data_IF_202868530008
#
_entry.id   IF_202868530008
#
_cell.length_a   1.000
_cell.length_b   1.000
_cell.length_c   1.000
_cell.angle_alpha   90.00
_cell.angle_beta   90.00
_cell.angle_gamma   90.00
#
_symmetry.space_group_name_H-M   'P 1'
#
loop_
_entity.id
_entity.type
_entity.pdbx_description
1 polymer ?
#
# COMPACT_ATOMS: atom_id res chain seq x y z
N UNK A 1 -16.38 -6.77 -4.89
CA UNK A 1 -15.31 -5.92 -4.92
C UNK A 1 -14.24 -5.85 -4.04
N UNK A 2 -13.42 -5.58 -4.81
CA UNK A 2 -11.97 -5.56 -4.88
C UNK A 2 -11.86 -4.12 -3.86
N UNK A 3 -10.66 -4.24 -3.15
CA UNK A 3 -9.82 -3.26 -2.21
C UNK A 3 -10.05 -2.28 -3.08
N UNK A 4 -9.33 -2.25 -4.57
CA UNK A 4 -8.66 -1.41 -5.19
C UNK A 4 -9.91 -0.66 -5.75
N UNK A 5 -11.20 -1.51 -5.79
CA UNK A 5 -12.21 -0.50 -6.53
C UNK A 5 -13.20 -0.04 -5.08
N UNK A 6 -12.83 -0.38 -4.46
CA UNK A 6 -13.24 0.36 -2.82
C UNK A 6 -12.32 1.50 -2.17
N UNK A 7 -11.16 1.46 -2.71
CA UNK A 7 -10.35 3.09 -3.11
C UNK A 7 -10.57 3.39 -3.54
N UNK A 8 -11.15 3.29 -5.35
CA UNK A 8 -11.26 4.33 -5.95
C UNK A 8 -12.70 4.95 -6.19
N UNK A 9 -13.72 4.26 -5.33
CA UNK A 9 -15.26 4.89 -4.62
C UNK A 9 -15.06 5.63 -3.57
N UNK A 10 -13.97 5.78 -2.80
CA UNK A 10 -13.79 6.63 -1.79
C UNK A 10 -12.90 7.64 -2.69
N UNK A 11 -11.94 7.57 -3.29
CA UNK A 11 -11.65 8.93 -3.75
C UNK A 11 -12.66 9.87 -4.80
N UNK A 12 -13.37 8.90 -5.56
CA UNK A 12 -14.19 10.34 -5.96
C UNK A 12 -15.38 10.67 -5.13
N UNK A 13 -15.73 9.91 -3.61
CA UNK A 13 -16.53 10.25 -3.27
C UNK A 13 -15.84 11.56 -2.64
N UNK A 14 -14.64 11.86 -2.32
CA UNK A 14 -13.91 12.98 -1.31
C UNK A 14 -13.86 14.15 -2.82
N UNK A 15 -14.26 13.92 -3.64
CA UNK A 15 -13.79 14.42 -4.71
C UNK A 15 -12.43 14.57 -5.54
N UNK A 16 -11.10 13.55 -4.94
CA UNK A 16 -10.47 13.16 -5.39
C UNK A 16 -10.67 12.49 -7.17
N UNK A 17 -9.83 12.73 -8.48
CA UNK A 17 -9.37 12.45 -9.70
C UNK A 17 -8.59 11.38 -9.56
N UNK A 18 -9.88 10.31 -9.96
CA UNK A 18 -8.42 8.79 -10.45
C UNK A 18 -8.41 8.86 -11.61
N UNK A 19 -8.22 9.53 -12.74
CA UNK A 19 -8.11 9.56 -13.81
C UNK A 19 -6.08 9.25 -14.31
N UNK A 20 -5.33 9.97 -13.38
CA UNK A 20 -4.17 10.01 -13.28
C UNK A 20 -3.66 8.66 -12.60
N UNK A 21 -4.27 7.90 -11.98
CA UNK A 21 -4.25 6.56 -11.14
C UNK A 21 -4.40 5.38 -12.45
N UNK A 22 -5.37 5.44 -12.83
CA UNK A 22 -5.73 5.11 -14.16
C UNK A 22 -5.17 4.99 -15.20
N UNK A 23 -4.41 5.80 -15.35
CA UNK A 23 -3.31 6.01 -16.12
C UNK A 23 -2.24 5.48 -16.27
N UNK A 24 -1.28 5.98 -15.49
CA UNK A 24 -0.13 5.08 -14.92
C UNK A 24 -0.85 3.45 -14.56
N UNK A 25 -1.90 3.35 -14.24
CA UNK A 25 -2.31 1.44 -13.92
C UNK A 25 -1.79 0.86 -15.51
N UNK A 26 -2.86 1.49 -16.08
CA UNK A 26 -2.67 1.39 -17.77
C UNK A 26 -1.56 1.20 -18.54
N UNK A 27 -0.18 2.18 -18.21
CA UNK A 27 0.92 2.46 -18.74
C UNK A 27 1.59 1.50 -18.16
N UNK A 28 1.75 1.15 -16.69
CA UNK A 28 2.82 -0.32 -16.31
C UNK A 28 1.86 -1.57 -17.02
N UNK A 29 1.23 -1.84 -17.16
CA UNK A 29 0.35 -2.70 -17.38
C UNK A 29 0.23 -2.95 -18.66
N UNK A 30 0.78 -1.66 -19.71
CA UNK A 30 1.06 -2.35 -20.95
C UNK A 30 2.78 -2.45 -21.59
N UNK A 31 3.32 -1.31 -20.80
CA UNK A 31 5.01 -1.60 -20.95
C UNK A 31 5.86 -1.56 -20.13
N UNK A 32 5.14 -2.26 -19.03
CA UNK A 32 6.00 -2.61 -17.57
C UNK A 32 6.35 -1.44 -16.26
N UNK A 33 7.33 -1.95 -15.67
CA UNK A 33 7.21 -0.49 -14.90
C UNK A 33 8.60 0.42 -15.23
N UNK A 34 8.31 1.40 -15.16
CA UNK A 34 9.51 2.31 -14.97
C UNK A 34 9.19 3.75 -13.79
N UNK A 35 10.11 4.08 -13.04
CA UNK A 35 10.21 5.27 -12.44
C UNK A 35 9.70 6.26 -12.73
N UNK A 36 10.09 6.91 -13.81
CA UNK A 36 9.78 7.82 -14.84
C UNK A 36 8.26 7.85 -14.71
N UNK A 37 7.92 7.39 -14.92
CA UNK A 37 6.16 7.26 -14.84
C UNK A 37 4.97 8.20 -13.80
N UNK A 38 6.05 8.49 -12.84
CA UNK A 38 5.79 8.79 -11.21
C UNK A 38 6.59 10.31 -11.16
N UNK A 39 7.09 11.12 -12.42
CA UNK A 39 7.68 12.28 -12.29
C UNK A 39 6.91 13.44 -12.43
N UNK A 40 5.60 13.01 -13.42
CA UNK A 40 5.02 14.19 -13.68
C UNK A 40 4.13 13.53 -13.13
N UNK A 41 3.32 12.60 -12.08
CA UNK A 41 2.17 12.30 -11.21
C UNK A 41 1.89 13.86 -10.15
N UNK A 42 0.27 14.76 -10.30
CA UNK A 42 0.32 15.73 -9.63
C UNK A 42 -0.17 15.25 -8.35
N UNK A 43 0.91 15.63 -7.40
CA UNK A 43 1.03 14.80 -5.71
C UNK A 43 2.30 14.90 -5.58
N UNK A 44 2.53 14.78 -4.28
CA UNK A 44 3.61 15.63 -2.91
C UNK A 44 4.37 14.85 -3.86
N UNK A 45 6.36 15.04 -3.47
CA UNK A 45 7.39 14.25 -3.44
C UNK A 45 7.47 13.37 -2.63
N UNK A 46 6.82 13.56 -1.44
CA UNK A 46 6.75 11.96 -0.35
C UNK A 46 5.59 11.32 -1.13
N UNK A 47 4.83 11.32 -1.50
CA UNK A 47 4.03 10.34 -2.60
C UNK A 47 4.54 9.46 -3.41
N UNK A 48 5.17 10.27 -4.09
CA UNK A 48 6.20 9.92 -5.65
C UNK A 48 7.06 8.66 -5.13
N UNK A 49 8.28 9.95 -3.67
CA UNK A 49 9.35 8.49 -3.16
C UNK A 49 8.30 7.21 -2.56
N UNK A 50 7.55 7.69 -2.23
CA UNK A 50 6.66 6.65 -1.47
C UNK A 50 6.21 5.39 -2.24
N UNK A 51 5.97 5.67 -3.69
CA UNK A 51 5.03 4.90 -4.54
C UNK A 51 6.32 4.42 -5.58
N UNK A 52 7.65 5.46 -5.73
CA UNK A 52 8.52 4.48 -6.57
C UNK A 52 8.92 3.30 -5.68
N UNK A 53 9.44 3.71 -4.59
CA UNK A 53 9.77 2.78 -3.55
C UNK A 53 8.90 1.32 -3.48
N UNK A 54 7.54 1.70 -3.47
CA UNK A 54 6.85 0.39 -3.27
C UNK A 54 6.70 -0.09 -4.70
N UNK A 55 6.57 0.25 -5.95
CA UNK A 55 6.69 -0.39 -7.05
C UNK A 55 8.15 -1.17 -7.76
N UNK A 56 8.87 -0.24 -7.17
CA UNK A 56 10.69 -0.89 -7.44
C UNK A 56 10.72 -1.80 -6.79
N UNK A 57 10.33 -2.58 -5.44
CA UNK A 57 10.13 -3.45 -4.76
C UNK A 57 9.33 -4.35 -5.27
N UNK A 58 8.17 -4.31 -5.56
CA UNK A 58 7.48 -4.79 -6.28
C UNK A 58 7.49 -5.64 -7.35
N UNK A 59 8.21 -5.00 -8.35
CA UNK A 59 8.86 -5.49 -9.70
C UNK A 59 9.72 -5.99 -10.20
N UNK A 60 10.74 -5.66 -9.24
CA UNK A 60 12.33 -5.58 -9.23
C UNK A 60 13.09 -6.31 -7.60
N UNK A 61 12.20 -6.69 -6.51
CA UNK A 61 12.65 -6.72 -5.54
C UNK A 61 13.03 -8.65 -5.37
N UNK A 62 13.61 -9.23 -4.78
CA UNK A 62 13.93 -10.46 -4.03
C UNK A 62 12.80 -10.87 -3.46
N UNK A 63 12.07 -11.71 -3.45
CA UNK A 63 11.27 -12.53 -2.77
C UNK A 63 11.31 -12.17 -1.31
N UNK A 64 12.31 -12.05 -0.71
CA UNK A 64 12.07 -12.06 0.83
C UNK A 64 12.18 -10.42 1.12
N UNK A 65 12.40 -9.55 0.06
CA UNK A 65 12.38 -8.01 0.05
C UNK A 65 11.09 -7.94 -0.26
N UNK A 66 9.86 -8.33 -1.19
CA UNK A 66 8.97 -8.44 -1.47
C UNK A 66 8.04 -8.71 0.08
N UNK A 67 8.68 -10.01 0.33
CA UNK A 67 7.92 -10.33 1.60
C UNK A 67 7.80 -9.81 2.78
N UNK A 68 9.23 -9.14 2.95
CA UNK A 68 9.76 -8.03 4.07
C UNK A 68 8.87 -6.79 4.13
N UNK A 69 8.91 -6.09 3.09
CA UNK A 69 8.20 -4.40 2.41
C UNK A 69 6.86 -5.06 3.36
N UNK A 70 5.67 -6.45 2.37
CA UNK A 70 4.46 -6.14 2.37
C UNK A 70 4.19 -6.82 4.32
N UNK A 71 4.86 -7.87 4.93
CA UNK A 71 4.26 -8.06 6.04
C UNK A 71 4.67 -6.70 7.16
N UNK A 72 5.75 -6.47 7.19
CA UNK A 72 6.17 -5.25 7.85
C UNK A 72 5.83 -4.03 7.72
N UNK A 73 6.11 -3.64 6.54
CA UNK A 73 5.21 -2.29 5.91
C UNK A 73 4.70 -2.08 5.86
N UNK A 74 3.42 -3.20 5.57
CA UNK A 74 1.64 -2.74 5.07
C UNK A 74 0.92 -3.90 6.38
N UNK A 75 1.23 -4.71 6.36
CA UNK A 75 -0.01 -6.01 7.04
C UNK A 75 -0.16 -5.96 7.96
N UNK A 76 1.56 -5.50 9.04
CA UNK A 76 1.24 -5.52 10.46
C UNK A 76 1.12 -3.97 11.01
N UNK A 77 1.59 -2.47 9.92
CA UNK A 77 1.14 -1.17 10.16
C UNK A 77 0.10 -1.06 9.92
N UNK A 78 -0.70 -1.27 8.62
CA UNK A 78 -2.00 -0.56 8.38
C UNK A 78 -3.51 -1.00 9.26
N UNK A 79 -3.55 -2.12 10.29
CA UNK A 79 -4.52 -1.97 11.14
C UNK A 79 -4.55 -0.78 12.07
N UNK A 80 -3.43 -0.57 12.88
CA UNK A 80 -3.22 0.56 13.75
C UNK A 80 -3.54 1.88 12.81
N UNK A 81 -2.87 1.71 12.16
CA UNK A 81 -2.85 3.09 11.63
C UNK A 81 -4.03 4.03 10.99
N UNK A 82 -5.34 2.69 10.55
CA UNK A 82 -6.42 2.84 9.98
C UNK A 82 -7.15 3.16 11.36
N UNK A 83 -7.31 2.10 11.98
CA UNK A 83 -8.03 2.27 12.96
C UNK A 83 -7.75 4.14 13.72
N UNK A 84 -6.68 4.61 13.57
CA UNK A 84 -6.44 5.83 14.07
C UNK A 84 -7.29 6.96 13.57
N UNK A 85 -6.60 6.52 11.73
CA UNK A 85 -7.76 7.24 11.32
C UNK A 85 -8.79 7.91 10.99
N UNK A 86 -9.69 6.16 11.07
CA UNK A 86 -11.33 6.19 11.64
C UNK A 86 -11.43 7.12 12.97
N UNK A 87 -10.71 7.19 14.03
CA UNK A 87 -11.26 7.85 14.75
C UNK A 87 -11.22 9.40 14.69
N UNK A 88 -10.34 9.69 13.67
CA UNK A 88 -10.19 11.60 12.96
C UNK A 88 -11.73 11.84 12.46
N UNK A 89 -11.98 10.81 11.65
CA UNK A 89 -12.96 11.36 10.60
C UNK A 89 -14.42 11.74 11.10
N UNK A 90 -15.10 12.43 11.78
CA UNK A 90 -15.85 13.65 11.97
C UNK A 90 -17.30 13.69 10.60
N UNK A 91 -16.83 13.38 9.77
CA UNK A 91 -18.14 13.37 8.66
C UNK A 91 -18.45 12.49 8.38
N UNK A 92 -19.25 11.03 8.87
CA UNK A 92 -19.36 9.72 8.38
C UNK A 92 -20.31 9.34 7.20
N UNK A 93 -20.91 10.84 7.50
CA UNK A 93 -21.78 10.69 5.85
C UNK A 93 -21.26 10.99 4.22
N UNK A 94 -20.61 11.97 4.33
CA UNK A 94 -19.91 12.06 3.34
C UNK A 94 -18.57 11.06 3.12
N UNK A 95 -18.62 10.17 4.11
CA UNK A 95 -16.84 9.25 3.74
C UNK A 95 -17.27 8.15 3.95
N UNK A 96 -18.14 7.03 3.64
CA UNK A 96 -18.83 5.75 3.93
C UNK A 96 -18.20 5.37 3.29
N UNK A 97 -17.60 5.03 1.86
CA UNK A 97 -16.60 4.37 1.10
C UNK A 97 -14.88 4.65 1.65
N UNK A 98 -14.64 5.49 2.22
CA UNK A 98 -13.04 5.53 3.05
C UNK A 98 -13.74 4.72 4.29
N UNK A 99 -14.73 5.28 4.91
CA UNK A 99 -14.93 4.54 6.44
C UNK A 99 -14.47 2.57 5.96
N UNK A 100 -15.74 2.14 4.98
CA UNK A 100 -15.58 0.85 4.49
C UNK A 100 -14.23 0.20 3.95
N UNK A 101 -13.24 1.37 2.94
CA UNK A 101 -12.21 0.59 2.81
C UNK A 101 -10.94 0.24 3.77
N UNK A 102 -11.25 1.82 5.00
CA UNK A 102 -10.47 1.61 6.06
C UNK A 102 -10.73 0.59 7.19
N UNK A 103 -11.94 -0.01 7.49
CA UNK A 103 -12.38 -1.00 8.31
C UNK A 103 -12.45 -2.07 7.88
N UNK A 104 -12.25 -2.46 6.66
CA UNK A 104 -11.85 -3.55 5.54
C UNK A 104 -10.69 -4.39 5.36
N UNK A 105 -9.54 -3.33 5.58
CA UNK A 105 -8.48 -3.17 6.12
C UNK A 105 -8.00 -3.90 7.41
N UNK A 106 -8.86 -2.82 8.78
CA UNK A 106 -8.37 -3.45 10.06
C UNK A 106 -9.44 -4.87 10.20
N UNK A 107 -10.36 -4.93 9.81
CA UNK A 107 -11.01 -6.68 10.10
C UNK A 107 -9.83 -7.90 9.33
N UNK A 108 -9.59 -7.56 8.08
CA UNK A 108 -8.89 -8.28 7.49
C UNK A 108 -7.59 -8.66 7.81
N UNK A 109 -6.59 -7.69 7.98
CA UNK A 109 -5.10 -7.63 8.24
C UNK A 109 -4.60 -7.89 9.35
N UNK A 110 -5.76 -7.15 10.49
CA UNK A 110 -5.80 -7.33 12.01
C UNK A 110 -5.99 -8.89 12.38
N UNK A 111 -6.73 -9.63 11.89
CA UNK A 111 -7.41 -11.09 12.36
C UNK A 111 -6.74 -12.18 11.38
N UNK A 112 -6.35 -12.26 10.23
CA UNK A 112 -6.23 -12.56 8.94
C UNK A 112 -5.01 -13.13 8.29
N UNK A 113 -4.47 -11.59 7.00
CA UNK A 113 -3.65 -11.42 7.07
C UNK A 113 -1.90 -10.90 7.64
N UNK A 114 -2.71 -10.43 8.22
CA UNK A 114 -1.65 -10.17 9.28
C UNK A 114 -0.51 -11.54 10.04
N UNK A 115 -1.08 -12.31 10.93
CA UNK A 115 -0.59 -13.66 11.17
C UNK A 115 -0.35 -14.44 9.88
N UNK A 116 -1.02 -14.72 8.63
CA UNK A 116 -0.33 -15.28 8.22
C UNK A 116 0.78 -14.92 7.00
N UNK A 117 1.21 -13.66 6.85
CA UNK A 117 2.13 -12.64 6.30
C UNK A 117 3.42 -12.68 7.41
N UNK A 118 3.34 -13.33 8.65
CA UNK A 118 4.32 -13.22 9.55
C UNK A 118 5.00 -15.05 9.31
N UNK A 119 4.23 -15.52 9.35
CA UNK A 119 4.39 -17.20 8.20
C UNK A 119 5.06 -16.83 7.42
N UNK A 120 4.62 -16.19 6.14
CA UNK A 120 5.66 -15.74 5.35
C UNK A 120 7.07 -15.67 5.28
N UNK A 121 7.18 -14.73 6.19
CA UNK A 121 8.56 -13.99 7.10
C UNK A 121 9.23 -15.10 7.47
N UNK A 122 8.49 -16.17 8.46
CA UNK A 122 9.70 -17.50 8.74
C UNK A 122 9.49 -18.47 8.01
N UNK A 123 9.43 -18.45 7.13
CA UNK A 123 9.80 -19.40 5.98
C UNK A 123 10.58 -19.06 4.79
N UNK A 124 10.31 -17.61 4.49
CA UNK A 124 11.34 -17.02 3.03
C UNK A 124 12.09 -16.85 3.54
N UNK A 125 12.51 -15.91 4.84
CA UNK A 125 13.71 -14.95 5.31
C UNK A 125 14.36 -15.70 6.47
N UNK A 126 15.62 -15.59 6.14
CA UNK A 126 16.34 -15.53 7.81
C UNK A 126 16.52 -14.64 8.21
N UNK A 127 16.54 -13.91 9.48
CA UNK A 127 16.85 -13.04 9.95
C UNK A 127 17.52 -12.15 10.03
N UNK A 128 19.07 -12.84 8.69
CA UNK A 128 20.04 -11.79 8.40
C UNK A 128 19.57 -10.84 6.99
N UNK A 129 18.68 -11.42 6.37
CA UNK A 129 18.23 -11.02 4.99
C UNK A 129 17.10 -10.10 5.56
N UNK A 130 16.39 -10.37 6.19
CA UNK A 130 15.25 -9.22 7.03
C UNK A 130 15.83 -8.24 7.29
N UNK A 131 16.87 -7.92 8.20
CA UNK A 131 17.49 -6.70 8.60
C UNK A 131 18.61 -6.18 7.92
N UNK A 132 19.14 -6.66 6.55
CA UNK A 132 20.00 -5.95 5.68
C UNK A 132 18.69 -5.08 4.45
N UNK A 133 17.39 -5.99 4.73
CA UNK A 133 16.57 -5.39 3.42
C UNK A 133 16.09 -4.13 4.08
N UNK A 134 15.50 -4.34 5.30
CA UNK A 134 14.80 -2.86 5.86
C UNK A 134 16.12 -1.76 6.17
N UNK A 135 17.80 -2.20 6.67
CA UNK A 135 18.43 -1.44 7.35
C UNK A 135 18.89 -0.23 6.05
N UNK A 136 19.24 -1.03 4.80
CA UNK A 136 19.65 -0.72 3.88
C UNK A 136 18.92 0.30 2.21
N UNK A 137 17.44 0.30 3.23
CA UNK A 137 16.47 1.35 1.77
C UNK A 137 16.09 2.39 2.92
N UNK A 138 16.41 2.66 4.35
CA UNK A 138 15.86 3.44 5.10
C UNK A 138 17.03 4.73 5.10
N UNK A 139 18.50 4.38 4.67
CA UNK A 139 19.19 5.25 4.36
C UNK A 139 19.42 5.74 2.91
#
# INVERSE_FOLDING_TARGET
VSHFEIYLMAMEQMGAKSDHLHKLITRIIDNGYDEKYLDDADTSDEVKNFLKYDLEVSFNGTLPEIIGVFTLGREKVIPNMFSYILTAIEDRSSTNHLITYLQRHIDIDGDRHGPLSMKLLDVYCDNAQLSLAYTNKLT
#
